data_IF_840298188363
#
_entry.id   IF_840298188363
#
_cell.length_a   1.000
_cell.length_b   1.000
_cell.length_c   1.000
_cell.angle_alpha   90.00
_cell.angle_beta   90.00
_cell.angle_gamma   90.00
#
_symmetry.space_group_name_H-M   'P 1'
#
loop_
_entity.id
_entity.type
_entity.pdbx_description
1 polymer ?
#
# COMPACT_ATOMS: atom_id res chain seq x y z
N UNK A 1 -17.55 20.37 7.48
CA UNK A 1 -17.13 20.07 6.25
C UNK A 1 -16.65 18.58 6.67
N UNK A 2 -17.10 17.39 5.54
CA UNK A 2 -16.91 15.89 5.70
C UNK A 2 -16.09 15.58 4.81
N UNK A 3 -14.55 14.77 5.04
CA UNK A 3 -13.70 14.37 4.04
C UNK A 3 -13.76 13.11 4.23
N UNK A 4 -13.84 12.56 2.99
CA UNK A 4 -12.93 11.18 2.70
C UNK A 4 -11.80 10.82 2.13
N UNK A 5 -11.53 9.72 2.54
CA UNK A 5 -9.60 9.53 1.73
C UNK A 5 -10.20 8.45 0.39
N UNK A 6 -10.29 8.30 -0.25
CA UNK A 6 -10.45 7.32 -1.33
C UNK A 6 -9.44 6.70 -2.35
N UNK A 7 -9.17 5.76 -2.59
CA UNK A 7 -8.22 5.01 -2.91
C UNK A 7 -8.41 4.53 -4.25
N UNK A 8 -8.00 4.25 -5.44
CA UNK A 8 -8.33 3.62 -6.75
C UNK A 8 -6.93 3.16 -7.57
N UNK A 9 -7.12 2.50 -8.54
CA UNK A 9 -5.65 1.86 -9.10
C UNK A 9 -5.96 2.58 -10.80
N UNK A 10 -5.04 3.01 -11.03
CA UNK A 10 -4.71 4.14 -12.32
C UNK A 10 -3.88 3.65 -12.83
N UNK A 11 -3.86 2.91 -13.65
CA UNK A 11 -2.59 2.63 -15.26
C UNK A 11 -1.60 1.88 -14.14
N UNK A 12 -1.98 1.18 -13.21
CA UNK A 12 -1.05 0.54 -12.26
C UNK A 12 -0.37 0.95 -11.37
N UNK A 13 -1.42 2.37 -11.45
CA UNK A 13 -0.52 3.15 -9.73
C UNK A 13 -1.76 3.25 -8.91
N UNK A 14 -1.41 2.94 -7.62
CA UNK A 14 -2.31 3.04 -6.64
C UNK A 14 -2.66 4.73 -6.31
N UNK A 15 -3.61 5.46 -6.66
CA UNK A 15 -3.65 6.84 -6.48
C UNK A 15 -4.71 6.70 -5.28
N UNK A 16 -4.31 7.63 -4.21
CA UNK A 16 -5.16 7.68 -2.90
C UNK A 16 -5.58 9.71 -2.42
N UNK A 17 -6.81 9.30 -2.71
CA UNK A 17 -7.13 10.96 -2.47
C UNK A 17 -7.98 11.21 -1.81
N UNK A 18 -7.77 12.64 -1.47
CA UNK A 18 -8.37 13.67 -0.23
C UNK A 18 -10.07 14.24 -0.58
N UNK A 19 -11.03 13.57 -0.84
CA UNK A 19 -12.12 13.87 -1.19
C UNK A 19 -12.90 15.13 -0.31
N UNK A 20 -13.34 16.10 -0.48
CA UNK A 20 -14.39 16.92 0.69
C UNK A 20 -15.54 17.48 0.29
N UNK A 21 -16.37 17.03 1.22
CA UNK A 21 -18.13 17.60 1.02
C UNK A 21 -18.52 18.14 1.84
N UNK A 22 -19.41 19.04 1.61
CA UNK A 22 -19.54 19.94 2.64
C UNK A 22 -20.82 19.53 3.67
N UNK A 23 -21.82 18.19 3.37
CA UNK A 23 -22.17 17.31 4.56
C UNK A 23 -21.90 15.88 4.45
N UNK A 24 -22.21 15.17 4.94
CA UNK A 24 -22.52 13.38 4.96
C UNK A 24 -22.91 12.93 3.52
N UNK A 25 -22.17 13.10 2.56
CA UNK A 25 -22.68 12.42 1.46
C UNK A 25 -23.59 10.89 0.83
N UNK A 26 -24.99 11.04 0.44
CA UNK A 26 -25.75 10.00 -0.10
C UNK A 26 -24.65 8.79 -1.57
N UNK A 27 -24.74 7.91 -1.12
CA UNK A 27 -24.06 7.25 -1.53
C UNK A 27 -23.95 7.74 -3.34
N UNK A 28 -25.01 7.59 -4.07
CA UNK A 28 -25.36 8.48 -5.14
C UNK A 28 -24.14 9.44 -5.68
N UNK A 29 -24.33 10.59 -4.47
CA UNK A 29 -23.67 11.73 -5.00
C UNK A 29 -21.86 11.14 -4.83
N UNK A 30 -21.85 10.18 -3.61
CA UNK A 30 -20.32 9.51 -3.37
C UNK A 30 -19.98 9.20 -4.64
N UNK A 31 -20.74 8.38 -5.06
CA UNK A 31 -20.13 7.72 -6.05
C UNK A 31 -19.67 8.84 -7.43
N UNK A 32 -20.33 9.25 -7.96
CA UNK A 32 -20.24 10.51 -8.92
C UNK A 32 -19.87 11.27 -8.85
N UNK A 33 -18.93 12.08 -7.18
CA UNK A 33 -18.14 12.66 -7.35
C UNK A 33 -16.85 11.77 -7.47
N UNK A 34 -16.96 11.02 -7.31
CA UNK A 34 -15.60 9.95 -7.07
C UNK A 34 -15.32 9.96 -8.95
N UNK A 35 -16.25 9.12 -9.44
CA UNK A 35 -15.87 9.22 -11.10
C UNK A 35 -15.41 10.35 -12.17
N UNK A 36 -16.05 11.75 -11.46
CA UNK A 36 -15.58 13.03 -11.85
C UNK A 36 -13.86 13.30 -11.35
N UNK A 37 -13.59 12.96 -9.90
CA UNK A 37 -12.67 13.74 -9.51
C UNK A 37 -11.68 12.27 -10.44
N UNK A 38 -12.07 11.13 -10.43
CA UNK A 38 -10.76 9.72 -10.82
C UNK A 38 -10.64 10.16 -12.04
N UNK A 39 -11.68 10.37 -13.18
CA UNK A 39 -11.89 10.37 -14.54
C UNK A 39 -10.97 11.84 -14.62
N UNK A 40 -10.83 12.81 -13.88
CA UNK A 40 -10.13 14.23 -14.27
C UNK A 40 -8.75 13.31 -13.56
N UNK A 41 -8.36 12.47 -12.85
CA UNK A 41 -6.73 12.17 -12.47
C UNK A 41 -6.59 11.05 -13.36
N UNK A 42 -7.12 10.26 -14.38
CA UNK A 42 -7.12 9.62 -15.19
C UNK A 42 -6.33 10.04 -16.30
N UNK A 43 -7.47 11.34 -16.42
CA UNK A 43 -7.20 11.90 -17.86
C UNK A 43 -5.36 12.98 -17.50
N UNK A 44 -5.08 13.23 -16.51
CA UNK A 44 -3.77 13.27 -16.15
C UNK A 44 -2.77 12.89 -16.37
N UNK A 45 -2.89 10.96 -16.02
CA UNK A 45 -1.89 10.89 -15.65
C UNK A 45 -1.45 9.57 -17.07
N UNK A 46 -2.75 9.78 -17.74
CA UNK A 46 -2.91 9.14 -18.92
C UNK A 46 -1.80 8.81 -19.52
N UNK A 47 -0.79 7.97 -20.22
CA UNK A 47 0.05 7.47 -20.81
C UNK A 47 -0.55 8.14 -22.18
N UNK A 48 0.14 8.54 -23.18
CA UNK A 48 0.38 9.07 -24.42
C UNK A 48 -0.04 7.78 -25.53
N UNK A 49 -0.02 6.53 -25.46
CA UNK A 49 -0.60 5.30 -26.21
C UNK A 49 -2.28 4.97 -25.50
N UNK A 50 -2.20 5.14 -23.91
CA UNK A 50 -3.76 4.67 -23.80
C UNK A 50 -5.20 5.24 -24.38
N UNK A 51 -5.99 4.91 -24.85
CA UNK A 51 -7.27 5.21 -24.80
C UNK A 51 -7.62 6.08 -23.72
N UNK A 52 -8.43 6.86 -23.77
CA UNK A 52 -8.98 7.46 -22.47
C UNK A 52 -10.37 7.21 -22.64
N UNK A 53 -10.76 6.18 -21.39
CA UNK A 53 -11.61 5.67 -21.02
C UNK A 53 -12.11 6.36 -19.90
N UNK A 54 -13.57 6.81 -19.65
CA UNK A 54 -14.09 7.02 -18.82
C UNK A 54 -14.00 6.46 -17.28
N UNK A 55 -13.84 7.07 -16.05
CA UNK A 55 -13.53 5.88 -15.03
C UNK A 55 -15.08 5.11 -14.59
N UNK A 56 -14.64 4.14 -14.58
CA UNK A 56 -16.37 3.50 -13.66
C UNK A 56 -15.80 2.48 -12.77
N UNK A 57 -16.87 2.88 -11.65
CA UNK A 57 -17.53 2.19 -10.47
C UNK A 57 -17.71 0.93 -10.80
N UNK A 58 -17.02 -0.50 -10.03
CA UNK A 58 -17.36 -1.72 -10.23
C UNK A 58 -18.02 -1.73 -8.72
N UNK A 59 -17.12 -1.50 -7.86
CA UNK A 59 -17.47 -1.85 -6.31
C UNK A 59 -16.74 -0.77 -5.14
N UNK A 60 -16.92 -0.68 -3.74
CA UNK A 60 -16.45 0.48 -3.15
C UNK A 60 -16.30 -0.29 -2.29
N UNK A 61 -15.34 -0.43 -1.22
CA UNK A 61 -15.37 -0.79 -0.06
C UNK A 61 -14.65 0.35 0.93
N UNK A 62 -14.83 -0.22 1.85
CA UNK A 62 -14.62 0.88 3.33
C UNK A 62 -13.92 -0.22 3.88
N UNK A 63 -12.43 0.41 4.94
CA UNK A 63 -12.11 -0.39 5.93
C UNK A 63 -12.54 0.08 7.51
N UNK A 64 -13.10 -1.09 7.82
CA UNK A 64 -13.69 -0.90 8.84
C UNK A 64 -12.77 -1.17 9.88
N UNK A 65 -12.63 -0.51 10.91
CA UNK A 65 -11.31 -0.23 12.11
C UNK A 65 -11.93 -0.91 13.25
N UNK A 66 -13.19 -1.23 13.24
CA UNK A 66 -13.53 -2.35 14.89
C UNK A 66 -13.06 -3.66 14.10
N UNK A 67 -13.60 -3.72 12.88
CA UNK A 67 -13.11 -5.46 12.28
C UNK A 67 -12.02 -5.54 11.86
N UNK A 68 -11.50 -4.32 11.43
CA UNK A 68 -9.81 -4.66 10.77
C UNK A 68 -10.11 -5.57 10.17
N UNK A 69 -10.70 -5.39 8.72
CA UNK A 69 -10.86 -5.52 7.30
C UNK A 69 -11.69 -4.80 6.81
N UNK A 70 -11.60 -4.68 5.24
CA UNK A 70 -12.35 -4.31 4.24
C UNK A 70 -13.80 -4.52 4.04
N UNK A 71 -14.71 -4.20 4.25
CA UNK A 71 -16.35 -4.45 3.65
C UNK A 71 -16.43 -3.50 2.39
N UNK A 72 -17.48 -4.18 1.91
CA UNK A 72 -18.29 -3.32 1.08
C UNK A 72 -19.30 -2.44 1.72
N UNK A 73 -19.53 -0.96 1.24
CA UNK A 73 -19.88 0.00 1.69
C UNK A 73 -21.65 -0.20 1.06
N UNK A 74 -22.42 -0.58 1.71
CA UNK A 74 -23.85 -1.00 1.20
C UNK A 74 -24.59 0.50 1.94
N UNK A 75 -24.49 1.52 2.80
CA UNK A 75 -25.14 2.56 2.82
C UNK A 75 -24.15 4.00 3.60
N UNK A 76 -24.69 5.01 3.78
CA UNK A 76 -23.68 6.21 4.16
C UNK A 76 -23.83 6.03 5.17
N UNK A 77 -24.44 5.26 6.34
CA UNK A 77 -24.30 5.28 7.83
C UNK A 77 -23.31 4.94 8.31
N UNK A 78 -22.24 4.00 7.32
CA UNK A 78 -20.50 3.65 7.43
C UNK A 78 -19.71 4.13 7.00
N UNK A 79 -20.57 5.64 6.80
CA UNK A 79 -19.13 6.18 6.45
C UNK A 79 -18.76 7.63 7.64
N UNK A 80 -17.52 7.66 8.03
CA UNK A 80 -17.32 8.50 9.01
C UNK A 80 -16.24 9.34 8.44
N UNK A 81 -16.59 10.66 9.60
CA UNK A 81 -15.07 11.43 8.40
C UNK A 81 -14.05 10.90 8.41
N UNK A 82 -12.91 11.36 6.83
CA UNK A 82 -11.19 10.40 7.13
C UNK A 82 -11.75 8.92 7.14
N UNK A 83 -12.90 8.29 6.81
CA UNK A 83 -12.50 7.04 6.56
C UNK A 83 -12.08 6.50 5.36
N UNK A 84 -11.15 5.25 5.25
CA UNK A 84 -10.51 4.66 3.89
C UNK A 84 -11.26 4.28 3.12
N UNK A 85 -11.46 4.43 1.96
CA UNK A 85 -12.27 4.04 0.51
C UNK A 85 -11.30 3.21 -0.14
N UNK A 86 -11.81 2.09 -1.00
CA UNK A 86 -11.03 1.43 -1.98
C UNK A 86 -12.36 1.39 -2.95
N UNK A 87 -11.49 1.83 -4.18
CA UNK A 87 -12.47 1.62 -5.48
C UNK A 87 -12.26 1.17 -6.56
N UNK A 88 -12.94 -0.13 -6.84
CA UNK A 88 -12.59 -1.40 -7.60
C UNK A 88 -12.88 -0.59 -9.09
N UNK A 89 -12.38 -0.59 -10.31
CA UNK A 89 -12.60 -0.66 -11.56
C UNK A 89 -13.29 -2.08 -12.22
N UNK A 90 -13.71 -2.36 -12.78
CA UNK A 90 -13.95 -3.23 -14.33
C UNK A 90 -12.70 -3.44 -14.36
N UNK A 91 -12.36 -4.81 -14.46
CA UNK A 91 -10.86 -5.56 -15.09
C UNK A 91 -10.52 -5.63 -16.32
N UNK A 92 -9.70 -4.37 -16.80
CA UNK A 92 -9.51 -4.48 -18.15
C UNK A 92 -8.21 -4.80 -18.70
N UNK A 93 -7.43 -4.90 -20.10
CA UNK A 93 -6.23 -4.97 -20.01
C UNK A 93 -5.27 -3.98 -19.49
N UNK A 94 -5.48 -2.90 -19.14
CA UNK A 94 -5.36 -1.26 -18.39
C UNK A 94 -5.77 -1.39 -17.48
N UNK A 95 -6.37 -1.90 -16.83
CA UNK A 95 -6.55 -1.54 -15.34
C UNK A 95 -6.79 -2.99 -14.99
N UNK A 96 -5.82 -3.02 -13.61
CA UNK A 96 -5.65 -4.31 -12.99
C UNK A 96 -5.53 -3.87 -11.36
N UNK A 97 -6.25 -4.56 -10.70
CA UNK A 97 -5.74 -4.06 -9.44
C UNK A 97 -4.51 -4.32 -8.39
N UNK A 98 -3.86 -3.66 -8.05
CA UNK A 98 -2.44 -4.34 -7.46
C UNK A 98 -2.27 -4.62 -6.02
N UNK A 99 -2.10 -5.42 -5.53
CA UNK A 99 -1.38 -5.54 -4.39
C UNK A 99 -0.53 -5.01 -3.66
N UNK A 100 -0.07 -4.09 -3.86
CA UNK A 100 0.20 -2.76 -3.39
C UNK A 100 -0.41 -1.99 -1.91
N UNK A 101 1.33 -1.26 -1.03
CA UNK A 101 0.01 -0.59 0.30
C UNK A 101 -0.71 0.69 -0.18
N UNK A 102 -1.55 0.95 0.32
CA UNK A 102 -2.01 2.46 0.21
C UNK A 102 -0.66 4.04 0.37
N UNK A 103 -0.90 4.40 -0.61
CA UNK A 103 -0.20 5.76 -0.47
C UNK A 103 -0.53 6.66 0.55
N UNK A 104 0.19 7.50 0.89
CA UNK A 104 -0.43 9.29 1.36
C UNK A 104 -1.48 9.78 0.74
N UNK A 105 -2.83 9.86 1.46
CA UNK A 105 -3.47 10.53 0.92
C UNK A 105 -3.05 11.99 0.35
N UNK A 106 -3.74 12.39 -1.13
CA UNK A 106 -2.90 13.35 -1.60
C UNK A 106 -4.40 14.22 -2.11
N UNK A 107 -4.22 15.62 -2.16
CA UNK A 107 -5.36 16.58 -2.84
C UNK A 107 -5.66 16.11 -4.10
N UNK A 108 -6.51 16.09 -4.79
CA UNK A 108 -6.92 15.72 -6.28
C UNK A 108 -5.87 16.92 -6.84
N UNK A 109 -5.56 16.61 -7.72
CA UNK A 109 -5.20 17.99 -9.24
C UNK A 109 -6.26 18.49 -9.22
N UNK A 110 -6.35 20.05 -9.37
CA UNK A 110 -7.48 20.49 -9.36
C UNK A 110 -8.31 20.07 -10.47
N UNK A 111 -9.02 20.52 -10.72
CA UNK A 111 -10.22 20.39 -11.59
C UNK A 111 -10.01 21.95 -12.37
N UNK A 112 -9.01 22.31 -12.94
CA UNK A 112 -8.81 23.60 -13.67
C UNK A 112 -9.62 23.83 -14.71
N UNK A 113 -10.72 23.39 -14.07
CA UNK A 113 -11.98 24.52 -15.08
C UNK A 113 -11.53 25.93 -14.80
N UNK A 114 -10.90 26.25 -16.19
CA UNK A 114 -10.77 27.94 -16.20
C UNK A 114 -12.14 28.31 -15.87
N UNK A 115 -12.04 29.67 -15.01
CA UNK A 115 -13.23 30.38 -14.77
C UNK A 115 -13.53 31.22 -16.04
N UNK A 116 -13.84 31.53 -16.80
CA UNK A 116 -13.38 31.99 -18.04
C UNK A 116 -14.12 33.63 -17.96
N UNK A 117 -13.32 34.11 -16.58
CA UNK A 117 -13.19 35.34 -16.38
C UNK A 117 -12.40 36.15 -16.35
N UNK A 118 -12.47 37.20 -17.86
CA UNK A 118 -11.86 38.43 -17.73
C UNK A 118 -10.73 38.52 -18.91
N UNK A 119 -11.04 38.33 -19.86
CA UNK A 119 -10.69 38.50 -21.36
C UNK A 119 -10.64 40.27 -21.53
N UNK A 120 -10.82 41.61 -20.72
CA UNK A 120 -10.89 42.92 -20.89
C UNK A 120 -9.51 43.51 -21.31
N UNK A 121 -9.39 43.57 -22.75
CA UNK A 121 -8.30 44.40 -23.32
C UNK A 121 -7.72 45.59 -22.53
N UNK A 122 -6.17 45.31 -22.63
CA UNK A 122 -5.23 46.21 -23.25
C UNK A 122 -4.01 45.84 -23.47
N UNK A 123 -3.26 46.36 -24.40
CA UNK A 123 -2.06 46.40 -25.26
C UNK A 123 -1.60 47.54 -24.03
N UNK A 124 0.12 47.46 -23.64
CA UNK A 124 0.96 48.59 -24.22
C UNK A 124 2.21 48.29 -23.14
N UNK A 125 3.26 47.89 -23.83
CA UNK A 125 4.65 48.97 -23.95
C UNK A 125 5.47 48.80 -22.91
N UNK A 126 6.76 48.06 -23.20
CA UNK A 126 7.79 47.83 -22.21
C UNK A 126 8.63 49.11 -21.50
N UNK A 127 8.84 49.02 -20.36
CA UNK A 127 10.24 49.71 -19.45
C UNK A 127 10.46 48.87 -18.14
N UNK A 128 11.50 49.13 -18.30
CA UNK A 128 12.26 48.94 -17.32
C UNK A 128 12.59 49.40 -16.18
N UNK A 129 12.04 49.64 -14.74
CA UNK A 129 13.29 50.03 -13.41
C UNK A 129 12.64 49.02 -12.31
N UNK A 130 13.89 49.56 -11.67
CA UNK A 130 14.03 48.88 -9.90
C UNK A 130 12.73 49.49 -8.88
N UNK A 131 12.50 48.78 -8.21
CA UNK A 131 11.96 48.03 -6.67
C UNK A 131 12.52 47.18 -5.78
N UNK A 132 13.86 47.54 -5.28
CA UNK A 132 13.75 48.13 -3.66
C UNK A 132 12.84 46.81 -2.30
N UNK A 133 13.75 45.51 -2.19
CA UNK A 133 13.91 46.22 -1.04
C UNK A 133 12.79 45.87 0.15
N UNK A 134 11.95 44.61 0.40
CA UNK A 134 11.56 44.82 1.74
C UNK A 134 11.56 43.22 2.77
N UNK A 135 11.95 43.48 4.07
CA UNK A 135 12.37 42.91 4.83
C UNK A 135 11.35 41.71 4.69
N UNK A 136 12.40 40.00 5.08
CA UNK A 136 11.49 39.05 5.60
C UNK A 136 12.02 39.29 7.12
N UNK A 137 11.36 38.80 8.13
CA UNK A 137 11.26 38.53 9.44
C UNK A 137 10.80 36.98 8.91
N UNK A 138 12.12 36.14 9.96
CA UNK A 138 11.78 34.68 10.19
C UNK A 138 10.63 33.89 10.89
N UNK A 139 9.84 33.19 10.52
CA UNK A 139 9.14 32.63 10.78
C UNK A 139 9.75 30.74 10.79
N UNK A 140 10.37 30.76 12.05
CA UNK A 140 10.73 29.37 12.58
C UNK A 140 9.46 28.69 12.89
N UNK A 141 9.24 27.93 12.31
CA UNK A 141 8.11 26.38 13.16
C UNK A 141 7.20 25.76 13.42
N UNK A 142 6.40 25.42 11.94
CA UNK A 142 5.64 24.43 11.28
C UNK A 142 6.18 23.05 11.54
N UNK A 143 6.61 22.71 11.91
CA UNK A 143 7.11 21.43 11.56
C UNK A 143 7.10 20.38 13.19
N UNK A 144 5.56 19.99 13.05
CA UNK A 144 4.96 19.60 14.45
C UNK A 144 3.67 18.58 14.11
N UNK A 145 2.84 18.50 13.15
CA UNK A 145 2.03 18.02 13.39
C UNK A 145 1.96 16.48 11.99
N UNK A 146 2.82 17.11 10.96
CA UNK A 146 2.85 15.47 9.37
C UNK A 146 3.65 14.74 10.68
N UNK A 147 4.54 14.20 11.80
CA UNK A 147 5.10 13.49 12.16
C UNK A 147 4.47 12.28 13.02
N UNK A 148 3.07 12.74 13.77
CA UNK A 148 2.56 11.99 14.43
C UNK A 148 1.85 10.89 13.90
N UNK A 149 1.37 10.81 12.33
CA UNK A 149 0.62 9.78 11.55
C UNK A 149 1.40 8.64 11.25
N UNK A 150 2.84 9.01 10.75
CA UNK A 150 3.80 7.87 10.47
C UNK A 150 3.93 6.98 11.33
N UNK A 151 4.73 7.59 12.84
CA UNK A 151 5.32 6.81 13.88
C UNK A 151 3.97 5.44 14.15
N UNK A 152 2.58 5.93 14.10
CA UNK A 152 1.94 4.74 14.39
C UNK A 152 1.71 3.84 13.53
N UNK A 153 1.76 4.04 12.01
CA UNK A 153 2.10 2.44 11.15
C UNK A 153 3.26 2.04 11.49
N UNK A 154 4.24 2.89 11.26
CA UNK A 154 5.72 1.96 11.69
C UNK A 154 5.52 0.89 12.86
N UNK A 155 5.10 1.45 13.98
CA UNK A 155 4.75 0.95 15.77
C UNK A 155 4.02 -0.50 15.16
N UNK A 156 2.83 -0.19 14.31
CA UNK A 156 1.77 -1.32 14.15
C UNK A 156 2.35 -2.10 13.00
N UNK A 157 3.12 -1.51 11.96
CA UNK A 157 4.31 -2.52 11.33
C UNK A 157 4.73 -3.67 11.84
N UNK A 158 5.95 -2.92 13.10
CA UNK A 158 6.51 -3.89 13.90
C UNK A 158 6.10 -4.48 14.81
N UNK A 159 4.64 -4.70 14.88
CA UNK A 159 3.63 -5.46 16.01
C UNK A 159 3.64 -6.57 14.95
N UNK A 160 3.25 -6.75 13.91
CA UNK A 160 2.90 -7.68 13.13
C UNK A 160 4.19 -8.41 12.93
N UNK A 161 4.72 -7.83 12.07
CA UNK A 161 6.52 -8.41 12.39
C UNK A 161 6.79 -9.43 13.31
N UNK A 162 6.63 -8.58 14.52
CA UNK A 162 7.09 -9.43 16.01
C UNK A 162 5.78 -10.59 16.08
N UNK A 163 4.48 -10.71 15.37
CA UNK A 163 3.56 -11.62 15.61
C UNK A 163 3.71 -12.95 14.27
N UNK A 164 4.63 -12.12 13.59
CA UNK A 164 4.96 -13.33 12.52
C UNK A 164 6.37 -14.32 12.78
N UNK A 165 7.20 -13.69 13.68
CA UNK A 165 8.65 -14.26 13.95
C UNK A 165 8.26 -15.10 15.37
N UNK A 166 7.19 -14.87 16.10
CA UNK A 166 6.78 -15.72 17.16
C UNK A 166 6.32 -16.93 16.49
N UNK A 167 4.86 -16.92 15.51
CA UNK A 167 4.32 -18.12 14.72
C UNK A 167 5.69 -18.81 14.25
N UNK A 168 6.38 -17.94 13.50
CA UNK A 168 7.60 -18.84 12.91
C UNK A 168 8.44 -19.61 13.91
N UNK A 169 8.31 -19.42 15.22
CA UNK A 169 9.72 -19.77 16.06
C UNK A 169 8.52 -20.89 16.60
N UNK A 170 7.26 -20.79 16.97
CA UNK A 170 6.45 -21.60 17.46
C UNK A 170 6.70 -22.98 16.48
N UNK A 171 5.91 -22.88 14.65
CA UNK A 171 5.73 -23.84 13.70
C UNK A 171 7.65 -24.39 14.22
N UNK A 172 8.44 -23.87 13.74
CA UNK A 172 10.05 -24.59 14.26
C UNK A 172 9.85 -25.32 15.30
N UNK A 173 9.67 -25.04 16.30
CA UNK A 173 9.49 -25.81 17.65
C UNK A 173 8.53 -26.82 17.40
N UNK A 174 7.66 -27.30 16.91
CA UNK A 174 6.83 -27.78 16.85
C UNK A 174 7.26 -29.30 15.34
N UNK A 175 8.14 -28.54 14.59
CA UNK A 175 8.91 -29.17 13.67
C UNK A 175 10.11 -30.29 14.50
N UNK A 176 10.71 -29.72 15.12
CA UNK A 176 11.67 -30.13 15.97
C UNK A 176 11.13 -31.34 16.97
N UNK A 177 10.02 -31.12 17.42
CA UNK A 177 9.32 -31.79 18.27
C UNK A 177 8.97 -32.93 17.53
N UNK A 178 8.18 -32.82 16.20
CA UNK A 178 8.04 -34.18 15.31
C UNK A 178 9.15 -35.06 15.12
N UNK A 179 10.82 -34.32 14.46
CA UNK A 179 11.32 -34.95 14.08
C UNK A 179 11.68 -36.12 15.55
N UNK A 180 12.24 -35.51 16.79
CA UNK A 180 12.19 -36.22 18.03
C UNK A 180 11.31 -37.53 18.15
N UNK A 181 10.07 -37.31 17.59
CA UNK A 181 8.85 -38.41 17.97
C UNK A 181 9.70 -39.32 16.50
N UNK A 182 9.16 -39.44 15.01
CA UNK A 182 9.53 -39.61 14.10
C UNK A 182 11.62 -40.26 14.51
N UNK A 183 12.70 -39.61 15.11
CA UNK A 183 14.03 -40.55 15.50
C UNK A 183 13.54 -41.51 16.63
N UNK A 184 12.67 -41.34 17.42
CA UNK A 184 12.36 -42.31 18.33
C UNK A 184 11.47 -43.44 18.13
N UNK A 185 10.28 -43.22 17.46
CA UNK A 185 9.93 -44.36 16.25
C UNK A 185 10.88 -45.28 15.53
N UNK A 186 11.63 -44.77 15.19
CA UNK A 186 12.37 -45.34 14.22
C UNK A 186 13.65 -46.10 14.70
N UNK A 187 14.16 -45.41 16.11
CA UNK A 187 14.99 -46.83 17.48
C UNK A 187 13.95 -48.15 17.49
N UNK A 188 12.80 -47.63 17.49
CA UNK A 188 12.14 -48.91 18.52
C UNK A 188 11.30 -49.84 17.21
N UNK A 189 11.65 -49.76 15.72
CA UNK A 189 11.16 -50.69 14.83
C UNK A 189 12.87 -51.40 14.68
N UNK A 190 13.60 -50.77 14.85
CA UNK A 190 15.00 -51.57 14.64
C UNK A 190 15.60 -52.19 15.67
N UNK A 191 14.51 -52.22 16.46
CA UNK A 191 15.09 -53.34 17.73
C UNK A 191 14.18 -54.41 18.32
N UNK A 192 13.27 -54.61 16.81
CA UNK A 192 12.09 -55.64 16.98
C UNK A 192 12.68 -56.51 15.94
N UNK A 193 13.62 -56.85 14.95
CA UNK A 193 14.23 -57.19 14.15
C UNK A 193 15.52 -57.98 14.65
N UNK A 194 14.87 -58.93 15.48
CA UNK A 194 16.33 -60.15 15.85
C UNK A 194 15.72 -61.20 15.36
N UNK A 195 16.58 -60.87 13.73
CA UNK A 195 17.54 -62.48 13.84
C UNK A 195 17.81 -62.90 12.46
N UNK A 196 19.38 -63.01 12.10
CA UNK A 196 19.46 -62.88 10.50
C UNK A 196 20.06 -61.93 9.90
N UNK A 197 20.94 -60.96 9.93
CA UNK A 197 21.58 -60.65 9.01
C UNK A 197 23.17 -60.00 9.81
N UNK A 198 23.97 -60.97 9.12
CA UNK A 198 25.28 -60.90 9.68
C UNK A 198 25.77 -59.39 9.04
N UNK A 199 26.75 -58.93 10.25
CA UNK A 199 27.76 -57.50 10.25
C UNK A 199 28.17 -56.91 8.65
N UNK A 200 27.44 -55.75 8.35
CA UNK A 200 28.46 -54.56 8.14
C UNK A 200 27.97 -53.18 8.83
N UNK A 201 28.83 -52.90 9.71
CA UNK A 201 28.77 -51.36 10.17
C UNK A 201 29.83 -51.23 8.88
N UNK A 202 29.37 -50.27 8.01
CA UNK A 202 30.47 -49.46 7.40
C UNK A 202 29.90 -48.16 8.25
N UNK A 203 31.11 -47.28 8.93
CA UNK A 203 30.94 -45.93 9.87
C UNK A 203 30.35 -45.37 8.80
N UNK A 204 29.65 -44.23 8.60
CA UNK A 204 29.43 -42.65 7.80
C UNK A 204 29.91 -42.11 9.24
N UNK A 205 31.24 -41.75 8.70
CA UNK A 205 32.01 -40.82 9.64
C UNK A 205 31.39 -39.36 8.35
N UNK A 206 31.20 -38.60 8.68
CA UNK A 206 31.56 -36.70 7.90
C UNK A 206 30.99 -36.60 7.01
N UNK A 207 29.52 -36.09 6.99
CA UNK A 207 29.02 -34.78 6.22
C UNK A 207 29.07 -33.82 7.14
N UNK A 208 30.29 -33.18 6.70
CA UNK A 208 30.60 -31.75 7.14
C UNK A 208 29.99 -30.74 6.09
N UNK A 209 29.62 -29.24 6.47
CA UNK A 209 28.97 -28.61 5.74
C UNK A 209 30.27 -27.75 5.14
N UNK A 210 30.29 -27.77 3.44
CA UNK A 210 30.71 -27.48 3.18
C UNK A 210 30.16 -25.69 3.07
N UNK A 211 31.43 -25.01 3.71
CA UNK A 211 31.89 -23.47 3.84
C UNK A 211 32.11 -22.91 2.24
N UNK A 212 31.27 -22.28 1.90
CA UNK A 212 31.11 -21.73 0.47
C UNK A 212 32.23 -20.49 0.61
N UNK A 213 32.83 -20.46 0.68
CA UNK A 213 34.00 -19.53 1.02
C UNK A 213 34.03 -18.20 -0.68
N UNK A 214 33.15 -17.81 -1.05
CA UNK A 214 33.10 -16.61 -2.16
C UNK A 214 34.20 -15.85 -2.40
N UNK A 215 35.21 -16.26 -2.50
CA UNK A 215 36.24 -15.17 -2.79
C UNK A 215 36.06 -13.98 -3.81
N UNK A 216 37.18 -12.92 -3.75
CA UNK A 216 37.11 -12.07 -4.28
C UNK A 216 37.48 -11.92 -6.23
N UNK A 217 37.05 -10.93 -6.78
CA UNK A 217 37.97 -10.60 -8.36
C UNK A 217 36.89 -10.83 -8.95
N UNK A 218 36.21 -9.32 -10.04
CA UNK A 218 37.41 -8.83 -10.94
C UNK A 218 36.61 -7.54 -11.13
N UNK A 219 37.65 -6.40 -11.68
CA UNK A 219 37.68 -5.13 -11.91
C UNK A 219 36.94 -4.96 -13.37
N UNK A 220 36.17 -4.11 -13.61
CA UNK A 220 36.21 -3.08 -15.08
C UNK A 220 36.14 -1.83 -14.66
#
# INVERSE_FOLDING_TARGET
MFSLLVCADLYGEKCNLKISFSTLPDLQELEKKIIAVFSAEASSRCPEKCPIEPFKVARIQIYDDGQLKWVNLVCSSQLREYSQLYVFQPQTQWHRDIPKGLPPPSTPTQLSWASPNTCGASSHTAHSTACRQCNQPDILNEKSSSCRLTSWRLLEQNRREKALREELNRVRRETAKLERRIARDMCKQGSGLGHNSVARCVRADACMPVRFSGRDGYSS
#
